data_IF_341250095530
#
_entry.id   IF_341250095530
#
_cell.length_a   1.000
_cell.length_b   1.000
_cell.length_c   1.000
_cell.angle_alpha   90.00
_cell.angle_beta   90.00
_cell.angle_gamma   90.00
#
_symmetry.space_group_name_H-M   'P 1'
#
loop_
_entity.id
_entity.type
_entity.pdbx_description
1 polymer ?
#
# COMPACT_ATOMS: atom_id res chain seq x y z
N UNK A 1 -15.07 -5.34 -24.91
CA UNK A 1 -13.98 -5.54 -24.78
C UNK A 1 -13.92 -6.20 -23.06
N UNK A 2 -12.26 -6.99 -23.42
CA UNK A 2 -11.91 -7.38 -22.42
C UNK A 2 -10.24 -6.85 -21.92
N UNK A 3 -11.15 -6.52 -20.37
CA UNK A 3 -9.71 -5.25 -19.73
C UNK A 3 -9.30 -6.51 -18.48
N UNK A 4 -7.74 -6.57 -18.70
CA UNK A 4 -7.49 -7.45 -17.49
C UNK A 4 -6.44 -6.22 -16.34
N UNK A 5 -6.58 -6.43 -15.39
CA UNK A 5 -6.29 -5.86 -13.71
C UNK A 5 -5.16 -7.10 -13.39
N UNK A 6 -4.01 -6.76 -13.21
CA UNK A 6 -3.05 -7.68 -12.24
C UNK A 6 -2.39 -6.40 -11.51
N UNK A 7 -2.55 -7.06 -9.59
CA UNK A 7 -2.38 -6.68 -8.29
C UNK A 7 -1.07 -7.76 -8.31
N UNK A 8 0.18 -7.19 -8.04
CA UNK A 8 1.30 -7.87 -7.47
C UNK A 8 2.36 -7.74 -6.31
N UNK A 9 2.40 -8.58 -4.93
CA UNK A 9 2.90 -7.54 -4.05
C UNK A 9 3.84 -9.06 -3.43
N UNK A 10 4.18 -8.52 -1.99
CA UNK A 10 5.48 -9.65 -1.95
C UNK A 10 4.52 -11.04 -1.43
N UNK A 11 3.31 -10.87 -1.06
CA UNK A 11 2.88 -12.82 -1.05
C UNK A 11 1.71 -13.13 -1.70
N UNK A 12 1.33 -12.44 -2.82
CA UNK A 12 0.34 -13.08 -4.11
C UNK A 12 0.37 -12.02 -4.79
N UNK A 13 0.02 -12.70 -6.28
CA UNK A 13 -0.47 -11.79 -7.09
C UNK A 13 -1.90 -12.08 -7.44
N UNK A 14 -2.80 -10.83 -8.01
CA UNK A 14 -4.38 -11.01 -8.07
C UNK A 14 -4.60 -10.83 -9.47
N UNK A 15 -5.31 -11.45 -10.27
CA UNK A 15 -5.66 -10.94 -11.53
C UNK A 15 -7.24 -11.00 -11.94
N UNK A 16 -7.64 -10.14 -12.51
CA UNK A 16 -8.49 -10.13 -13.51
C UNK A 16 -8.92 -10.20 -14.91
N UNK A 17 -10.19 -10.86 -15.42
CA UNK A 17 -10.71 -9.99 -16.47
C UNK A 17 -11.67 -10.01 -16.19
N UNK A 18 -12.13 -8.65 -16.95
CA UNK A 18 -13.41 -7.50 -16.70
C UNK A 18 -13.71 -7.46 -18.13
N UNK A 19 -15.44 -7.36 -18.60
CA UNK A 19 -15.90 -6.52 -19.34
C UNK A 19 -15.47 -5.16 -19.35
N UNK A 20 -16.14 -4.46 -20.00
CA UNK A 20 -16.26 -2.59 -20.04
C UNK A 20 -17.14 -2.07 -19.18
N UNK A 21 -18.16 -3.06 -18.81
CA UNK A 21 -19.06 -2.50 -17.52
C UNK A 21 -18.04 -2.69 -16.42
N UNK A 22 -17.59 -3.27 -16.11
CA UNK A 22 -16.96 -3.74 -14.57
C UNK A 22 -16.76 -5.14 -14.38
N UNK A 23 -17.41 -5.77 -15.05
CA UNK A 23 -18.10 -7.32 -14.51
C UNK A 23 -16.72 -7.88 -14.70
N UNK A 24 -16.46 -9.08 -13.45
CA UNK A 24 -15.86 -9.64 -13.38
C UNK A 24 -15.91 -10.83 -14.16
N UNK A 25 -15.31 -11.71 -14.65
CA UNK A 25 -15.32 -12.59 -15.80
C UNK A 25 -14.45 -13.51 -15.87
N UNK A 26 -13.27 -13.07 -14.90
CA UNK A 26 -12.40 -14.21 -14.02
C UNK A 26 -11.61 -13.55 -13.13
N UNK A 27 -11.07 -14.75 -11.83
CA UNK A 27 -10.41 -13.83 -11.25
C UNK A 27 -9.46 -15.04 -10.99
N UNK A 28 -8.23 -14.47 -10.65
CA UNK A 28 -7.67 -15.84 -10.28
C UNK A 28 -6.24 -15.76 -8.87
N UNK A 29 -5.57 -16.15 -8.34
CA UNK A 29 -4.51 -15.74 -7.26
C UNK A 29 -3.16 -16.65 -7.75
N UNK A 30 -2.41 -16.18 -8.14
CA UNK A 30 -1.08 -16.32 -8.14
C UNK A 30 -0.17 -16.33 -7.09
N UNK A 31 1.24 -16.75 -6.91
CA UNK A 31 2.75 -16.88 -6.01
C UNK A 31 3.04 -15.23 -6.06
N UNK A 32 3.56 -15.28 -5.18
CA UNK A 32 4.28 -13.51 -4.52
C UNK A 32 4.97 -13.29 -5.65
N UNK A 33 5.31 -11.91 -6.40
CA UNK A 33 5.39 -11.09 -7.70
C UNK A 33 6.28 -9.62 -7.12
N UNK A 34 7.06 -9.43 -5.78
CA UNK A 34 7.60 -8.32 -5.72
C UNK A 34 9.01 -8.54 -6.22
N UNK A 35 9.62 -7.55 -7.19
CA UNK A 35 10.41 -6.95 -7.96
C UNK A 35 11.87 -6.71 -6.92
N UNK A 36 11.34 -6.18 -5.57
CA UNK A 36 12.51 -5.93 -4.76
C UNK A 36 12.81 -6.82 -3.97
N UNK A 37 11.84 -8.44 -4.09
CA UNK A 37 12.32 -9.24 -2.77
C UNK A 37 12.64 -10.65 -3.27
N UNK A 38 12.66 -10.23 -5.20
CA UNK A 38 12.73 -11.57 -5.95
C UNK A 38 13.31 -11.51 -7.33
N UNK A 39 14.13 -12.11 -7.65
CA UNK A 39 14.73 -11.78 -8.89
C UNK A 39 13.83 -11.65 -9.99
N UNK A 40 14.25 -10.88 -11.18
CA UNK A 40 12.87 -10.80 -12.32
C UNK A 40 12.51 -11.95 -12.87
N UNK A 41 13.50 -12.73 -13.29
CA UNK A 41 13.04 -14.10 -13.70
C UNK A 41 11.68 -14.58 -13.17
N UNK A 42 11.81 -15.02 -12.04
CA UNK A 42 10.88 -15.48 -10.88
C UNK A 42 9.49 -14.78 -10.88
N UNK A 43 9.68 -13.16 -11.11
CA UNK A 43 8.52 -13.00 -10.89
C UNK A 43 7.46 -12.75 -12.51
N UNK A 44 8.60 -13.21 -13.45
CA UNK A 44 7.80 -13.08 -14.95
C UNK A 44 7.13 -14.25 -15.03
N UNK A 45 8.13 -15.74 -14.30
CA UNK A 45 7.00 -16.86 -14.27
C UNK A 45 5.85 -16.95 -13.67
N UNK A 46 5.82 -15.83 -12.25
CA UNK A 46 4.77 -16.11 -11.52
C UNK A 46 3.72 -15.52 -12.42
N UNK A 47 3.88 -14.20 -12.96
CA UNK A 47 2.97 -13.97 -13.89
C UNK A 47 2.31 -14.71 -15.03
N UNK A 48 3.31 -15.43 -15.86
CA UNK A 48 3.10 -16.51 -16.52
C UNK A 48 1.98 -17.52 -16.49
N UNK A 49 2.55 -17.53 -14.73
CA UNK A 49 1.84 -19.25 -14.49
C UNK A 49 0.21 -18.51 -13.72
N UNK A 50 0.20 -17.61 -13.40
CA UNK A 50 -0.87 -16.49 -13.07
C UNK A 50 -2.16 -16.25 -14.50
N UNK A 51 -1.21 -16.02 -15.17
CA UNK A 51 -1.83 -15.55 -16.62
C UNK A 51 -2.64 -17.20 -17.02
N UNK A 52 -1.38 -18.03 -16.92
CA UNK A 52 -2.26 -19.09 -17.91
C UNK A 52 -3.43 -19.83 -17.03
N UNK A 53 -3.55 -20.03 -15.62
CA UNK A 53 -4.49 -20.31 -14.95
C UNK A 53 -5.68 -19.38 -15.05
N UNK A 54 -5.94 -17.86 -14.89
CA UNK A 54 -6.46 -17.12 -15.27
C UNK A 54 -7.56 -17.03 -17.18
N UNK A 55 -6.93 -17.84 -18.26
CA UNK A 55 -7.39 -18.16 -18.88
C UNK A 55 -7.24 -19.08 -19.88
N UNK A 56 -7.16 -20.36 -18.58
CA UNK A 56 -7.43 -21.63 -18.46
C UNK A 56 -9.11 -21.75 -18.89
N UNK A 57 -8.98 -22.64 -19.79
CA UNK A 57 -10.56 -23.16 -20.91
C UNK A 57 -10.67 -21.97 -21.68
N UNK A 58 -10.60 -20.65 -21.92
CA UNK A 58 -10.49 -19.34 -23.00
C UNK A 58 -9.92 -19.65 -23.89
N UNK A 59 -10.83 -19.25 -25.40
CA UNK A 59 -10.21 -19.55 -26.29
C UNK A 59 -10.67 -18.00 -27.11
N UNK A 60 -10.20 -17.96 -28.57
CA UNK A 60 -10.74 -17.02 -29.36
C UNK A 60 -10.80 -15.44 -28.77
N UNK A 61 -11.43 -14.96 -29.13
CA UNK A 61 -11.76 -13.16 -28.34
C UNK A 61 -11.90 -13.00 -26.82
N UNK A 62 -12.26 -14.42 -25.92
CA UNK A 62 -12.73 -13.91 -24.43
C UNK A 62 -10.88 -14.52 -23.79
N UNK A 63 -9.77 -15.21 -24.97
CA UNK A 63 -8.96 -15.26 -24.33
C UNK A 63 -7.42 -14.13 -24.63
N UNK A 64 -8.49 -13.00 -25.67
CA UNK A 64 -7.36 -11.80 -26.02
C UNK A 64 -7.99 -11.12 -25.32
N UNK A 65 -6.94 -9.93 -24.45
CA UNK A 65 -7.10 -8.74 -24.00
C UNK A 65 -7.03 -7.78 -25.22
N UNK A 66 -8.01 -6.76 -24.79
CA UNK A 66 -7.99 -5.20 -25.15
C UNK A 66 -7.36 -4.58 -24.59
N UNK A 67 -6.83 -4.61 -23.23
CA UNK A 67 -5.68 -3.88 -22.39
C UNK A 67 -5.43 -4.75 -21.48
N UNK A 68 -4.03 -4.52 -20.91
CA UNK A 68 -3.44 -5.27 -19.57
C UNK A 68 -2.83 -4.24 -19.01
N UNK A 69 -3.02 -3.76 -17.78
CA UNK A 69 -2.03 -3.11 -16.99
C UNK A 69 -2.02 -4.31 -15.61
N UNK A 70 -0.47 -4.04 -15.25
CA UNK A 70 -0.01 -4.45 -14.28
C UNK A 70 1.04 -4.00 -13.45
N UNK A 71 0.16 -3.97 -12.07
CA UNK A 71 0.85 -2.82 -10.92
C UNK A 71 1.67 -3.77 -10.27
N UNK A 72 2.77 -4.29 -10.47
CA UNK A 72 3.52 -5.18 -9.51
C UNK A 72 4.69 -4.03 -8.51
N UNK A 73 4.87 -4.84 -7.34
CA UNK A 73 5.51 -3.59 -6.37
C UNK A 73 7.07 -4.13 -6.56
N UNK A 74 7.85 -2.92 -6.41
CA UNK A 74 8.66 -2.88 -6.85
C UNK A 74 9.40 -2.65 -8.22
N UNK A 75 8.08 -2.57 -9.30
CA UNK A 75 7.75 -2.50 -10.63
C UNK A 75 8.81 -0.84 -10.87
N UNK A 76 8.32 0.02 -9.83
CA UNK A 76 8.93 1.68 -10.14
C UNK A 76 10.87 1.63 -9.85
N UNK A 77 11.31 0.86 -9.67
CA UNK A 77 12.57 0.89 -9.32
C UNK A 77 13.36 0.12 -11.09
N UNK A 78 14.42 1.10 -11.09
CA UNK A 78 14.85 1.36 -12.61
C UNK A 78 14.37 0.31 -13.84
N UNK A 79 14.52 -0.54 -14.67
CA UNK A 79 13.89 -0.82 -15.78
C UNK A 79 12.42 -2.20 -15.49
N UNK A 80 12.72 -2.20 -14.24
CA UNK A 80 11.44 -3.36 -14.07
C UNK A 80 9.94 -3.39 -14.69
N UNK A 81 9.39 -2.15 -14.39
CA UNK A 81 8.45 -2.19 -15.26
C UNK A 81 8.48 -1.91 -17.07
N UNK A 82 9.68 -1.74 -17.33
CA UNK A 82 9.44 -1.36 -18.74
C UNK A 82 9.38 -3.75 -18.96
N UNK A 83 10.50 -4.40 -18.62
CA UNK A 83 10.57 -5.84 -18.41
C UNK A 83 9.42 -6.44 -18.55
N UNK A 84 8.29 -6.47 -17.42
CA UNK A 84 7.14 -6.38 -17.34
C UNK A 84 6.50 -6.30 -18.72
N UNK A 85 6.57 -5.60 -18.86
CA UNK A 85 5.77 -4.91 -19.95
C UNK A 85 6.16 -5.55 -21.07
N UNK A 86 7.72 -5.88 -21.32
CA UNK A 86 8.03 -6.55 -22.34
C UNK A 86 7.47 -8.17 -22.42
N UNK A 87 7.50 -8.27 -21.48
CA UNK A 87 6.99 -9.72 -20.95
C UNK A 87 5.84 -10.14 -21.35
N UNK A 88 5.01 -9.55 -21.06
CA UNK A 88 3.60 -9.20 -21.01
C UNK A 88 2.99 -9.31 -22.79
N UNK A 89 3.88 -8.10 -23.28
CA UNK A 89 3.47 -8.31 -24.69
C UNK A 89 4.01 -9.07 -25.78
N UNK A 90 5.05 -10.42 -25.28
CA UNK A 90 4.75 -11.29 -25.98
C UNK A 90 4.14 -12.28 -25.62
N UNK A 91 3.61 -12.13 -24.78
CA UNK A 91 2.51 -13.18 -24.36
C UNK A 91 0.77 -12.61 -24.87
N UNK A 92 0.96 -11.44 -25.37
CA UNK A 92 0.07 -11.27 -26.15
C UNK A 92 0.29 -10.18 -27.08
N UNK A 93 0.97 -10.56 -28.38
CA UNK A 93 1.00 -9.40 -28.86
C UNK A 93 0.09 -9.12 -30.06
N UNK A 94 -1.12 -9.43 -29.73
CA UNK A 94 -2.07 -8.46 -30.75
C UNK A 94 -2.71 -7.58 -29.72
N UNK A 95 -2.49 -7.65 -28.58
CA UNK A 95 -3.07 -6.78 -27.38
C UNK A 95 -2.82 -5.00 -27.82
N UNK A 96 -3.61 -4.51 -28.01
CA UNK A 96 -3.34 -3.03 -28.27
C UNK A 96 -2.74 -1.79 -27.26
N UNK A 97 -2.81 -2.29 -25.99
CA UNK A 97 -2.52 -1.64 -24.70
C UNK A 97 -2.20 -2.75 -23.85
N UNK A 98 -0.95 -2.21 -23.48
CA UNK A 98 -0.36 -3.11 -22.19
C UNK A 98 0.82 -2.39 -21.47
N UNK A 99 0.41 -1.92 -20.63
CA UNK A 99 1.48 -1.53 -19.36
C UNK A 99 1.62 -1.60 -17.86
N UNK A 100 2.67 -1.73 -17.23
CA UNK A 100 2.91 -2.03 -15.50
C UNK A 100 3.71 -0.84 -15.21
N UNK A 101 3.29 -1.14 -14.21
CA UNK A 101 3.85 0.42 -12.80
C UNK A 101 3.77 -0.38 -11.27
N UNK A 102 3.72 0.59 -10.74
CA UNK A 102 3.89 -0.10 -9.30
C UNK A 102 2.06 -0.20 -8.82
N UNK A 103 2.17 -0.89 -7.57
CA UNK A 103 1.40 -1.47 -6.96
C UNK A 103 0.49 -0.15 -6.51
N UNK A 104 1.24 0.61 -6.12
CA UNK A 104 0.84 1.91 -5.02
C UNK A 104 -0.35 2.82 -6.47
N UNK A 105 0.10 2.46 -7.74
CA UNK A 105 -0.95 3.00 -8.55
C UNK A 105 -2.23 2.04 -8.70
N UNK A 106 -2.47 1.02 -8.48
CA UNK A 106 -3.60 0.24 -7.81
C UNK A 106 -4.20 0.55 -6.89
N UNK A 107 -3.39 0.63 -5.63
CA UNK A 107 -3.74 1.03 -4.65
C UNK A 107 -4.65 2.21 -4.58
N UNK A 108 -3.98 3.28 -5.04
CA UNK A 108 -4.64 5.21 -5.20
C UNK A 108 -6.25 4.54 -6.39
N UNK A 109 -5.86 4.08 -6.92
CA UNK A 109 -6.93 3.74 -8.16
C UNK A 109 -8.10 3.44 -7.28
N UNK A 110 -7.50 2.13 -6.72
CA UNK A 110 -8.66 1.46 -6.40
C UNK A 110 -9.68 2.58 -5.02
N UNK A 111 -9.30 3.25 -4.50
CA UNK A 111 -9.58 4.55 -4.24
C UNK A 111 -10.26 6.03 -4.30
N UNK A 112 -9.30 6.27 -5.75
CA UNK A 112 -9.58 7.39 -6.46
C UNK A 112 -9.76 7.67 -7.78
N UNK A 113 -10.68 6.11 -8.62
CA UNK A 113 -10.64 6.07 -9.90
C UNK A 113 -10.16 7.09 -10.65
N UNK A 114 -10.43 8.08 -10.67
CA UNK A 114 -10.09 8.89 -11.58
C UNK A 114 -9.51 10.58 -10.96
N UNK A 115 -8.40 11.19 -11.50
CA UNK A 115 -8.40 12.33 -11.53
C UNK A 115 -6.65 12.37 -11.27
N UNK A 116 -6.32 13.02 -10.32
CA UNK A 116 -5.20 13.57 -9.32
C UNK A 116 -5.08 13.01 -7.64
N UNK A 117 -4.49 13.09 -7.41
CA UNK A 117 -4.78 12.58 -5.79
C UNK A 117 -3.19 11.70 -4.68
N UNK A 118 -3.13 11.81 -4.05
CA UNK A 118 -2.36 10.83 -3.40
C UNK A 118 -2.63 9.50 -2.85
N UNK A 119 -1.75 8.56 -2.67
CA UNK A 119 -2.20 7.48 -1.66
C UNK A 119 -1.00 7.60 0.06
N UNK A 120 -1.27 7.52 1.15
CA UNK A 120 -0.38 7.18 2.07
C UNK A 120 -0.65 5.66 2.62
N UNK A 121 0.66 5.03 2.61
CA UNK A 121 0.95 3.73 3.24
C UNK A 121 1.61 3.83 3.81
N UNK A 122 0.46 3.13 5.37
CA UNK A 122 1.40 2.97 6.97
C UNK A 122 1.04 1.90 7.16
N UNK A 123 1.86 1.24 7.07
CA UNK A 123 1.62 -0.65 8.09
C UNK A 123 3.85 -0.80 8.41
N UNK A 124 4.29 -1.74 8.23
CA UNK A 124 5.42 -1.83 8.72
C UNK A 124 6.37 -0.56 8.80
N UNK A 125 6.26 -0.62 7.46
CA UNK A 125 6.65 0.80 6.74
C UNK A 125 5.80 1.81 6.35
N UNK A 126 6.35 3.03 6.13
CA UNK A 126 5.38 4.13 5.34
C UNK A 126 6.08 4.60 4.07
N UNK A 127 5.12 5.74 3.33
CA UNK A 127 5.65 6.05 2.25
C UNK A 127 4.11 7.12 1.58
N UNK A 128 4.73 8.35 1.24
CA UNK A 128 3.88 9.09 0.40
C UNK A 128 3.78 8.51 -1.15
N UNK A 129 2.82 8.61 -2.20
CA UNK A 129 2.88 9.09 -3.00
C UNK A 129 2.11 9.54 -3.84
N UNK A 130 2.50 10.68 -4.77
CA UNK A 130 1.34 11.88 -5.43
C UNK A 130 1.18 11.38 -7.15
N UNK A 131 -0.07 11.17 -7.47
CA UNK A 131 -0.51 11.75 -8.53
C UNK A 131 -0.62 12.53 -9.34
N UNK A 132 0.21 13.10 -10.37
CA UNK A 132 -0.49 14.32 -10.62
C UNK A 132 -0.22 14.50 -12.21
N UNK A 133 -0.54 15.33 -13.26
CA UNK A 133 -0.26 15.23 -14.42
C UNK A 133 -0.03 14.15 -15.29
N UNK A 134 -0.70 12.74 -15.07
CA UNK A 134 0.02 11.59 -15.57
C UNK A 134 1.12 10.98 -14.83
N UNK A 135 1.44 11.30 -13.84
CA UNK A 135 3.01 11.22 -13.20
C UNK A 135 2.75 10.80 -11.87
N UNK A 136 3.62 9.42 -11.38
CA UNK A 136 3.49 9.37 -10.33
C UNK A 136 4.61 10.00 -9.27
N UNK A 137 4.63 10.18 -8.34
CA UNK A 137 6.07 10.68 -7.36
C UNK A 137 5.91 10.52 -6.19
N UNK A 138 7.26 9.49 -5.65
CA UNK A 138 7.64 9.09 -4.32
C UNK A 138 8.01 10.52 -3.41
N UNK A 139 7.14 10.54 -2.12
CA UNK A 139 7.71 11.14 -0.94
C UNK A 139 7.72 10.31 -0.07
N UNK A 140 9.11 10.77 0.61
CA UNK A 140 9.21 10.03 1.89
C UNK A 140 9.18 8.40 1.62
N UNK A 141 9.14 7.50 2.72
CA UNK A 141 9.25 6.10 2.20
C UNK A 141 10.18 5.86 1.81
N UNK A 142 11.84 6.16 2.11
CA UNK A 142 13.01 5.32 1.99
C UNK A 142 13.69 4.07 3.04
N UNK A 143 12.95 3.67 3.63
CA UNK A 143 13.13 2.46 4.80
C UNK A 143 13.16 2.86 5.74
N UNK A 144 13.60 1.85 6.69
CA UNK A 144 13.42 2.49 8.48
C UNK A 144 14.48 2.94 8.89
N UNK A 145 15.75 3.25 7.98
CA UNK A 145 17.18 3.73 8.80
C UNK A 145 16.45 5.15 8.21
N UNK A 146 16.17 5.53 6.49
CA UNK A 146 16.42 7.15 6.19
C UNK A 146 15.00 7.54 6.49
N UNK A 147 14.06 7.01 6.62
CA UNK A 147 12.91 7.04 6.23
C UNK A 147 11.81 6.50 7.17
N UNK A 148 10.63 6.10 6.93
CA UNK A 148 9.38 5.21 7.46
C UNK A 148 8.82 5.99 8.27
N UNK A 149 8.85 7.61 8.21
CA UNK A 149 8.15 8.35 9.35
C UNK A 149 6.81 8.28 9.78
N UNK A 150 6.47 7.56 11.09
CA UNK A 150 5.24 7.88 11.33
C UNK A 150 4.36 6.00 11.22
N UNK A 151 5.73 4.99 9.88
CA UNK A 151 4.91 3.68 10.32
C UNK A 151 4.81 3.09 11.84
N UNK A 152 4.62 1.66 11.57
CA UNK A 152 4.78 0.90 12.48
C UNK A 152 6.00 0.82 13.10
N UNK A 153 7.40 0.61 12.25
CA UNK A 153 8.30 0.71 12.71
C UNK A 153 8.74 1.76 13.71
N UNK A 154 8.85 2.89 13.05
CA UNK A 154 8.90 4.42 14.40
C UNK A 154 8.41 4.78 15.32
N UNK A 155 6.57 4.21 15.09
CA UNK A 155 5.45 4.18 16.47
C UNK A 155 6.09 2.69 17.45
N UNK A 156 6.48 1.71 17.04
CA UNK A 156 7.49 0.54 17.92
C UNK A 156 8.83 1.43 18.25
N UNK A 157 9.55 1.94 17.45
CA UNK A 157 10.76 2.16 17.80
C UNK A 157 11.23 3.69 19.60
N UNK A 158 9.80 3.88 18.88
CA UNK A 158 9.26 5.53 19.87
C UNK A 158 9.11 4.28 21.20
N UNK A 159 8.18 3.70 21.25
CA UNK A 159 7.63 2.75 22.52
C UNK A 159 8.77 2.43 23.33
N UNK A 160 9.75 1.92 22.48
CA UNK A 160 11.05 0.79 23.17
C UNK A 160 11.80 1.78 23.70
N UNK A 161 12.28 2.95 22.74
CA UNK A 161 12.71 3.78 23.04
C UNK A 161 12.68 4.58 24.90
N UNK A 162 11.53 5.03 24.43
CA UNK A 162 10.84 5.42 25.64
C UNK A 162 10.70 4.78 26.94
N UNK A 163 10.46 3.62 26.73
CA UNK A 163 10.71 2.50 27.87
C UNK A 163 12.19 2.70 28.74
N UNK A 164 12.90 2.26 27.44
CA UNK A 164 14.48 1.98 27.93
C UNK A 164 15.01 3.49 28.67
N UNK A 165 14.20 4.65 27.93
CA UNK A 165 14.74 6.04 28.77
C UNK A 165 14.29 6.38 29.83
N UNK A 166 13.07 5.41 30.29
CA UNK A 166 12.18 5.90 31.65
C UNK A 166 13.52 5.19 32.27
N UNK A 167 13.63 3.77 32.25
CA UNK A 167 14.14 2.61 33.29
C UNK A 167 15.10 3.17 33.65
N UNK A 168 16.39 3.91 32.34
CA UNK A 168 17.55 4.93 32.91
C UNK A 168 17.89 5.89 33.66
N UNK A 169 16.15 6.16 33.79
CA UNK A 169 16.08 7.84 34.59
C UNK A 169 16.51 8.57 33.29
N UNK A 170 16.35 9.11 32.05
CA UNK A 170 17.30 9.91 30.88
C UNK A 170 15.40 10.20 30.66
N UNK A 171 14.49 9.59 30.89
CA UNK A 171 12.95 10.13 30.29
C UNK A 171 11.90 10.60 31.40
N UNK A 172 10.84 10.56 31.28
CA UNK A 172 9.39 10.51 32.21
C UNK A 172 9.36 9.45 32.58
N UNK A 173 8.72 8.90 33.81
CA UNK A 173 8.13 7.42 33.73
C UNK A 173 7.11 7.25 32.87
N UNK A 174 6.43 5.86 32.33
CA UNK A 174 5.26 5.67 31.38
C UNK A 174 5.23 3.99 31.63
N UNK A 175 3.70 4.03 31.64
CA UNK A 175 3.18 2.99 31.19
C UNK A 175 3.78 2.01 30.22
N UNK A 176 4.61 2.23 29.18
CA UNK A 176 5.27 1.68 28.22
C UNK A 176 6.54 0.85 28.47
N UNK A 177 7.13 1.38 29.58
CA UNK A 177 7.83 0.25 29.90
C UNK A 177 7.10 -1.13 30.90
N UNK A 178 6.00 -0.77 31.16
CA UNK A 178 5.70 -2.06 31.49
C UNK A 178 4.81 -3.43 30.86
N UNK A 179 4.33 -2.11 29.78
CA UNK A 179 3.25 -2.59 28.50
C UNK A 179 4.65 -3.48 27.68
N UNK A 180 5.22 -2.63 26.76
CA UNK A 180 6.98 -3.00 26.53
C UNK A 180 7.36 -4.69 26.94
N UNK A 181 7.26 -4.90 28.49
CA UNK A 181 8.01 -6.05 29.25
C UNK A 181 6.85 -7.03 29.07
N UNK A 182 5.42 -6.45 29.69
CA UNK A 182 4.44 -7.33 29.34
C UNK A 182 4.42 -8.65 28.07
N UNK A 183 4.75 -7.28 26.91
CA UNK A 183 4.83 -8.21 25.14
C UNK A 183 5.96 -9.04 25.41
N UNK A 184 7.17 -8.31 25.91
CA UNK A 184 8.04 -9.56 25.53
C UNK A 184 8.20 -10.43 26.33
N UNK A 185 7.69 -10.90 27.48
CA UNK A 185 7.93 -11.57 28.78
C UNK A 185 9.04 -11.52 29.39
N UNK A 186 9.56 -10.68 29.18
CA UNK A 186 11.27 -10.33 29.93
C UNK A 186 11.40 -8.71 29.25
N UNK A 187 12.33 -8.11 31.29
CA UNK A 187 12.47 -6.53 30.55
C UNK A 187 13.04 -6.66 29.08
N UNK A 188 12.96 -5.28 28.68
CA UNK A 188 13.40 -4.49 27.63
C UNK A 188 14.71 -4.96 27.08
N UNK A 189 15.62 -4.78 28.09
CA UNK A 189 17.10 -4.68 28.29
C UNK A 189 17.93 -6.30 28.01
N UNK A 190 16.92 -7.06 27.76
CA UNK A 190 17.58 -8.40 28.18
C UNK A 190 16.95 -8.68 26.61
N UNK A 191 15.97 -7.85 25.96
CA UNK A 191 15.37 -8.34 24.43
C UNK A 191 16.37 -7.93 23.20
N UNK A 192 17.00 -6.75 24.00
CA UNK A 192 17.54 -6.31 22.83
C UNK A 192 18.04 -7.25 21.80
N UNK A 193 18.77 -8.23 21.42
CA UNK A 193 19.64 -9.02 20.55
C UNK A 193 18.66 -9.73 20.03
N UNK A 194 17.44 -10.05 20.74
CA UNK A 194 16.09 -10.19 20.19
C UNK A 194 15.57 -9.46 19.10
N UNK A 195 15.47 -8.39 19.50
CA UNK A 195 14.73 -7.44 18.87
C UNK A 195 15.40 -6.93 16.96
N UNK A 196 16.96 -6.82 17.67
CA UNK A 196 17.83 -6.83 16.40
C UNK A 196 17.66 -7.52 15.55
N UNK A 197 17.50 -9.04 15.66
CA UNK A 197 17.51 -10.48 15.11
C UNK A 197 16.22 -10.54 14.33
N UNK A 198 15.28 -9.69 15.01
CA UNK A 198 13.69 -9.63 14.43
C UNK A 198 13.66 -8.59 13.46
N UNK A 199 14.54 -7.65 13.17
CA UNK A 199 14.53 -6.56 12.32
C UNK A 199 13.83 -5.55 12.86
N UNK A 200 13.18 -4.78 11.54
CA UNK A 200 11.75 -3.67 11.50
C UNK A 200 10.74 -4.62 11.77
N UNK A 201 10.51 -6.14 11.56
CA UNK A 201 9.03 -6.05 11.36
C UNK A 201 8.89 -7.02 13.38
N UNK A 202 9.76 -6.88 13.85
CA UNK A 202 10.15 -7.47 15.35
C UNK A 202 9.63 -5.63 15.98
N UNK A 203 10.32 -4.86 15.50
CA UNK A 203 10.24 -3.62 16.35
C UNK A 203 8.49 -2.88 15.85
N UNK A 204 8.27 -3.04 14.80
CA UNK A 204 6.92 -2.58 14.24
C UNK A 204 5.97 -3.06 14.99
N UNK A 205 6.20 -4.05 15.21
CA UNK A 205 4.95 -4.97 16.30
C UNK A 205 4.74 -4.08 17.43
N UNK A 206 5.84 -3.16 18.10
CA UNK A 206 5.30 -2.79 19.26
C UNK A 206 4.43 -0.96 19.00
N UNK A 207 4.21 -0.96 18.09
CA UNK A 207 3.21 0.14 17.53
C UNK A 207 1.54 0.28 18.05
N UNK A 208 1.20 -1.10 18.31
CA UNK A 208 0.48 -1.28 19.06
C UNK A 208 0.13 -0.97 20.50
N UNK A 209 1.71 -1.32 21.09
CA UNK A 209 1.99 -0.91 22.53
C UNK A 209 1.87 0.58 22.78
N UNK A 210 2.46 1.47 21.55
CA UNK A 210 2.21 2.82 21.71
C UNK A 210 1.11 3.21 21.93
N UNK A 211 0.26 2.83 20.84
CA UNK A 211 -1.31 3.15 20.58
C UNK A 211 -2.19 3.32 21.66
N UNK A 212 -2.26 1.96 22.00
CA UNK A 212 -2.88 1.67 23.10
C UNK A 212 -2.03 2.37 24.72
N UNK A 213 -1.43 2.56 25.23
CA UNK A 213 -1.12 3.38 26.08
C UNK A 213 -1.47 4.76 26.09
N UNK A 214 -0.86 5.62 24.59
CA UNK A 214 -1.71 7.07 24.39
C UNK A 214 -2.48 6.80 24.28
N UNK A 215 -3.78 5.68 23.80
CA UNK A 215 -5.44 5.65 23.93
C UNK A 215 -5.79 5.56 25.15
N UNK A 216 -5.38 5.25 26.29
CA UNK A 216 -5.28 4.75 27.56
C UNK A 216 -5.06 6.29 28.69
N UNK A 217 -4.12 7.08 28.12
CA UNK A 217 -3.86 8.36 28.58
C UNK A 217 -2.25 8.91 29.22
N UNK A 218 -1.56 7.67 28.58
CA UNK A 218 -0.15 7.87 29.19
C UNK A 218 0.26 9.18 28.35
N UNK A 219 0.65 10.19 28.60
CA UNK A 219 1.24 11.41 28.91
C UNK A 219 2.44 11.23 27.21
N UNK A 220 3.44 10.75 27.68
CA UNK A 220 4.63 10.54 27.22
C UNK A 220 4.30 9.65 25.61
N UNK A 221 3.33 8.68 26.04
CA UNK A 221 2.76 7.65 24.51
C UNK A 221 1.99 8.44 23.71
N UNK A 222 1.29 9.65 23.82
CA UNK A 222 0.35 10.27 23.59
C UNK A 222 1.46 11.56 22.64
N UNK A 223 2.02 12.03 23.25
CA UNK A 223 3.20 13.11 22.87
C UNK A 223 3.85 12.36 21.10
N UNK A 224 4.45 11.13 21.59
CA UNK A 224 5.34 10.22 20.52
C UNK A 224 4.11 9.57 19.82
N UNK A 225 2.86 9.01 19.94
CA UNK A 225 2.00 9.17 18.43
C UNK A 225 1.54 10.03 17.64
N UNK A 226 1.34 11.94 18.48
CA UNK A 226 1.56 12.76 17.93
C UNK A 226 2.57 12.84 16.93
N UNK A 227 3.70 12.79 17.47
CA UNK A 227 4.92 13.65 16.62
C UNK A 227 5.63 12.38 15.35
N UNK A 228 4.87 11.36 15.80
CA UNK A 228 4.69 10.22 14.33
C UNK A 228 3.69 10.74 13.39
N UNK A 229 2.75 10.88 13.67
CA UNK A 229 1.52 11.37 12.95
C UNK A 229 1.50 12.06 12.66
N UNK A 230 2.18 13.45 13.01
CA UNK A 230 2.76 14.47 12.00
C UNK A 230 3.86 14.54 11.28
N UNK A 231 5.20 13.35 11.45
CA UNK A 231 5.72 13.16 10.28
C UNK A 231 5.01 12.77 9.08
N UNK A 232 3.85 11.42 9.04
CA UNK A 232 3.19 11.23 8.24
C UNK A 232 2.18 12.07 7.67
N UNK A 233 1.55 12.94 8.16
CA UNK A 233 1.01 14.20 7.91
C UNK A 233 1.73 15.07 7.03
N UNK A 234 2.92 15.70 7.36
CA UNK A 234 3.75 16.21 6.53
C UNK A 234 3.90 15.93 5.51
N UNK A 235 4.68 13.99 5.14
CA UNK A 235 4.32 13.66 3.91
C UNK A 235 3.40 13.80 3.22
N UNK A 236 2.17 13.59 3.50
CA UNK A 236 0.91 13.74 3.13
C UNK A 236 0.94 15.36 2.17
N UNK A 237 0.95 16.46 3.45
CA UNK A 237 0.79 18.08 3.09
C UNK A 237 1.66 17.85 1.79
N UNK A 238 2.80 17.28 2.01
CA UNK A 238 3.97 17.59 1.16
C UNK A 238 3.14 17.25 -0.66
N UNK A 239 2.86 16.05 -0.44
CA UNK A 239 1.74 15.79 -1.78
C UNK A 239 1.00 16.28 -2.30
N UNK A 240 0.61 17.05 -1.10
CA UNK A 240 -1.10 17.53 -1.41
C UNK A 240 -0.58 19.28 -1.98
N UNK A 241 0.53 19.71 -1.65
CA UNK A 241 1.37 21.24 -2.47
C UNK A 241 0.99 21.20 -3.71
N UNK A 242 1.42 19.60 -4.47
CA UNK A 242 1.02 19.34 -6.32
C UNK A 242 -0.57 19.04 -6.79
N UNK A 243 -1.28 18.90 -5.72
CA UNK A 243 -2.46 18.82 -5.82
C UNK A 243 -3.49 20.08 -6.04
N UNK A 244 -4.35 20.17 -7.25
CA UNK A 244 -4.95 21.44 -7.61
C UNK A 244 -6.35 21.35 -7.12
N UNK A 245 -7.07 20.31 -6.63
CA UNK A 245 -7.67 20.21 -5.74
C UNK A 245 -8.22 20.48 -4.77
N UNK A 246 -9.56 20.34 -3.99
CA UNK A 246 -9.64 20.71 -2.64
C UNK A 246 -11.60 20.17 -2.47
N UNK A 247 -11.62 19.35 -1.63
CA UNK A 247 -10.29 18.79 -0.57
C UNK A 247 -10.03 17.96 -1.52
N UNK A 248 -8.17 17.91 -1.03
CA UNK A 248 -6.94 17.17 -1.35
C UNK A 248 -7.47 15.22 -1.18
N UNK A 249 -7.60 14.65 -2.22
CA UNK A 249 -7.81 13.00 -2.00
C UNK A 249 -6.62 12.89 -1.63
N UNK A 250 -6.77 11.74 -0.63
CA UNK A 250 -5.87 10.80 -0.09
C UNK A 250 -5.84 9.74 0.47
N UNK A 251 -5.42 8.37 -0.26
CA UNK A 251 -5.78 6.79 -0.66
C UNK A 251 -5.30 6.41 0.57
N UNK A 252 -5.43 5.58 1.64
CA UNK A 252 -5.00 5.23 2.86
C UNK A 252 -4.87 3.55 3.01
N UNK A 253 -3.53 2.69 2.91
CA UNK A 253 -3.17 1.79 3.17
C UNK A 253 -2.34 1.57 3.71
N UNK A 254 -2.90 -0.01 4.42
CA UNK A 254 -1.82 -0.39 5.51
C UNK A 254 -2.65 -0.23 7.10
N UNK A 255 -2.00 -1.31 7.88
CA UNK A 255 -2.56 -1.64 8.69
C UNK A 255 -3.13 -0.47 10.20
N UNK A 256 -2.34 0.56 10.30
CA UNK A 256 -2.42 1.39 10.86
C UNK A 256 -3.77 2.64 10.50
N UNK A 257 -3.89 2.76 9.35
CA UNK A 257 -5.02 3.35 8.97
C UNK A 257 -6.18 2.40 9.46
N UNK A 258 -6.27 1.75 10.18
CA UNK A 258 -7.48 0.89 10.94
C UNK A 258 -7.57 1.23 12.07
N UNK A 259 -6.64 1.81 12.94
CA UNK A 259 -6.46 2.61 14.33
C UNK A 259 -7.13 3.88 14.24
N UNK A 260 -8.36 3.52 14.49
CA UNK A 260 -9.39 4.55 15.00
C UNK A 260 -8.62 6.43 15.58
N UNK A 261 -7.55 5.86 16.53
CA UNK A 261 -6.62 6.98 17.42
C UNK A 261 -5.80 7.77 16.26
N UNK A 262 -5.15 6.71 16.15
CA UNK A 262 -3.64 7.05 15.02
C UNK A 262 -4.47 8.38 13.93
N UNK A 263 -5.19 7.37 13.26
CA UNK A 263 -5.96 8.06 12.43
C UNK A 263 -6.86 9.54 12.75
N UNK A 264 -7.04 9.56 13.56
CA UNK A 264 -7.51 10.79 14.54
C UNK A 264 -6.52 12.16 14.57
N UNK A 265 -5.12 11.60 15.07
CA UNK A 265 -4.24 12.32 15.42
C UNK A 265 -3.37 12.83 13.87
N UNK A 266 -3.29 12.20 12.16
CA UNK A 266 -3.15 13.01 11.48
C UNK A 266 -4.21 13.13 10.85
N UNK A 267 -5.78 13.05 10.68
CA UNK A 267 -6.39 14.06 10.27
C UNK A 267 -6.43 15.48 11.20
N UNK A 268 -5.90 15.25 12.39
CA UNK A 268 -6.03 16.69 13.34
C UNK A 268 -4.92 17.68 12.73
N UNK A 269 -3.95 16.80 11.92
CA UNK A 269 -2.72 17.55 11.71
C UNK A 269 -2.46 17.92 10.65
N UNK A 270 -3.55 17.00 9.67
CA UNK A 270 -4.04 18.01 8.33
C UNK A 270 -4.97 18.56 8.12
N UNK A 271 -6.10 18.91 9.10
CA UNK A 271 -6.92 19.77 8.73
C UNK A 271 -8.03 19.33 7.77
N UNK A 272 -9.17 20.47 7.54
CA UNK A 272 -10.27 20.17 7.00
C UNK A 272 -9.71 20.27 5.68
N UNK A 273 -8.76 20.51 4.58
CA UNK A 273 -8.04 20.68 3.34
C UNK A 273 -7.76 19.41 2.78
N UNK A 274 -7.88 18.20 3.87
CA UNK A 274 -7.41 16.82 3.40
C UNK A 274 -8.50 15.64 3.56
N UNK A 275 -9.30 15.10 2.49
CA UNK A 275 -9.86 14.04 2.41
C UNK A 275 -9.38 12.16 2.49
N UNK A 276 -9.31 11.63 3.77
CA UNK A 276 -8.70 10.54 3.61
C UNK A 276 -9.71 9.69 3.29
N UNK A 277 -9.41 8.56 2.35
CA UNK A 277 -10.06 7.36 1.35
C UNK A 277 -9.44 6.12 1.95
N UNK A 278 -10.36 5.35 2.73
CA UNK A 278 -9.66 4.10 2.80
C UNK A 278 -10.96 3.08 1.56
N UNK A 279 -9.83 2.42 0.48
CA UNK A 279 -9.89 1.59 -0.66
C UNK A 279 -11.28 0.67 0.00
N UNK A 280 -12.93 0.53 -0.58
CA UNK A 280 -13.79 -0.12 -0.32
C UNK A 280 -13.78 -1.57 -1.55
N UNK A 281 -12.44 -1.63 -2.15
CA UNK A 281 -12.51 -2.98 -3.18
C UNK A 281 -10.54 -3.28 -3.39
N UNK A 282 -10.64 -4.33 -3.90
CA UNK A 282 -8.83 -4.56 -3.70
C UNK A 282 -8.00 -3.83 -4.44
N UNK A 283 -7.01 -4.01 -4.37
CA UNK A 283 -5.94 -3.11 -5.32
C UNK A 283 -6.24 -3.81 -6.86
N UNK A 284 -6.75 -4.88 -6.41
CA UNK A 284 -6.89 -5.12 -8.16
C UNK A 284 -8.05 -4.27 -9.26
N UNK A 285 -8.43 -3.98 -8.98
CA UNK A 285 -10.01 -3.39 -8.93
C UNK A 285 -8.97 -2.13 -9.17
N UNK A 286 -8.23 -1.22 -8.87
CA UNK A 286 -7.29 -0.13 -9.22
C UNK A 286 -6.41 -0.03 -10.62
N UNK A 287 -5.96 -1.37 -10.49
CA UNK A 287 -5.20 -1.95 -12.08
C UNK A 287 -6.20 -2.46 -12.55
N UNK A 288 -7.63 -2.68 -13.02
CA UNK A 288 -8.66 -2.71 -13.89
C UNK A 288 -8.98 -1.16 -14.25
N UNK A 289 -8.75 -0.67 -13.21
CA UNK A 289 -9.33 1.15 -13.49
C UNK A 289 -8.72 2.24 -14.58
N UNK A 290 -7.20 1.22 -14.39
CA UNK A 290 -6.05 2.01 -15.57
C UNK A 290 -6.48 1.33 -16.93
N UNK A 291 -6.63 -0.29 -16.46
CA UNK A 291 -6.68 -1.06 -18.09
C UNK A 291 -7.52 -0.27 -18.81
N UNK A 292 -9.26 -0.43 -18.24
CA UNK A 292 -10.25 0.29 -18.63
C UNK A 292 -9.65 1.48 -19.24
N UNK A 293 -9.09 2.81 -18.68
CA UNK A 293 -8.79 3.79 -18.72
C UNK A 293 -7.65 4.12 -20.18
N UNK A 294 -6.85 2.67 -20.35
CA UNK A 294 -5.88 2.73 -21.39
C UNK A 294 -6.81 2.04 -22.86
N UNK A 295 -8.15 1.68 -22.44
CA UNK A 295 -8.71 1.04 -23.48
C UNK A 295 -9.75 1.86 -24.23
N UNK A 296 -9.87 3.36 -23.41
CA UNK A 296 -11.12 4.20 -23.60
C UNK A 296 -12.38 3.91 -23.20
N UNK A 297 -12.60 3.21 -22.27
CA UNK A 297 -13.46 3.02 -21.41
C UNK A 297 -13.54 3.88 -20.32
N UNK A 298 -15.17 4.30 -20.05
CA UNK A 298 -15.18 5.01 -18.86
C UNK A 298 -15.11 4.20 -17.46
N UNK A 299 -14.69 4.20 -16.33
CA UNK A 299 -15.36 3.76 -15.25
C UNK A 299 -16.14 4.97 -14.22
N UNK A 300 -16.94 4.41 -14.09
CA UNK A 300 -18.47 5.07 -13.17
C UNK A 300 -18.49 4.80 -12.00
N UNK A 301 -19.27 4.99 -11.27
CA UNK A 301 -20.07 4.50 -10.16
C UNK A 301 -20.65 3.25 -10.11
N UNK A 302 -21.33 2.71 -11.39
CA UNK A 302 -22.05 1.82 -12.18
C UNK A 302 -20.82 0.64 -12.18
N UNK A 303 -19.98 1.34 -12.41
CA UNK A 303 -18.47 0.04 -13.14
C UNK A 303 -18.49 -0.54 -11.79
N UNK A 304 -18.01 0.27 -11.09
CA UNK A 304 -17.58 -0.15 -9.73
C UNK A 304 -18.23 -0.86 -8.76
N UNK A 305 -19.53 -0.68 -8.60
CA UNK A 305 -20.77 -1.44 -8.34
C UNK A 305 -21.03 -3.24 -8.93
N UNK A 306 -20.80 -2.89 -10.28
CA UNK A 306 -20.53 -4.04 -10.89
C UNK A 306 -19.52 -4.87 -10.77
N UNK A 307 -18.48 -4.28 -10.47
CA UNK A 307 -17.37 -5.06 -10.45
C UNK A 307 -17.20 -5.29 -8.72
N UNK A 308 -17.71 -4.64 -7.77
CA UNK A 308 -17.52 -5.20 -6.14
C UNK A 308 -19.17 -6.36 -6.57
N UNK A 309 -20.20 -6.51 -7.32
CA UNK A 309 -21.17 -7.71 -7.38
C UNK A 309 -20.66 -9.01 -7.71
N UNK A 310 -19.63 -8.82 -8.74
CA UNK A 310 -19.29 -9.81 -9.49
C UNK A 310 -17.66 -10.53 -9.12
N UNK A 311 -17.17 -9.32 -8.17
CA UNK A 311 -15.78 -10.76 -7.21
C UNK A 311 -16.47 -11.64 -6.56
N UNK A 312 -15.45 -12.39 -6.80
CA UNK A 312 -15.81 -13.48 -6.09
C UNK A 312 -15.34 -13.45 -4.71
N UNK A 313 -15.94 -14.10 -3.77
CA UNK A 313 -15.72 -14.36 -2.82
C UNK A 313 -14.72 -15.22 -2.45
#
# INVERSE_FOLDING_TARGET
>A
MRIWGIDGGGTKTDAVICDEGGRVLRRTQGGPSNCSARPMEQVLSTLTKTIRTLTAGLSGADAAPDAIFAGISGAGVGDNAARIRAHLQALFPQCPCIQAGTDAKNALRSAIPAGDGAIAIAGTGSGVFVFCGGEMQQIGGWGYLLGDEGSGFDLGRRALKSALRARDGRGPQTALTAACEQRLGKPVTQAIAQLYQGGSAAIAGFAQVLLQEAAAGDALAVAEARAAAAELAGGIQAAGRMLDTSPKAVATVGGLWQNPFYRSLIQQALGAAYRLIAPTLPPVYGSFVIAAGMAGATVSPETEAAFRASLPM
#
